data_IF_144143869424
#
_entry.id   IF_144143869424
#
_cell.length_a   1.000
_cell.length_b   1.000
_cell.length_c   1.000
_cell.angle_alpha   90.00
_cell.angle_beta   90.00
_cell.angle_gamma   90.00
#
_symmetry.space_group_name_H-M   'P 1'
#
loop_
_entity.id
_entity.type
_entity.pdbx_description
1 polymer ?
#
# COMPACT_ATOMS: atom_id res chain seq x y z
N UNK A 1 16.08 10.04 -25.61
CA UNK A 1 16.04 8.50 -24.87
C UNK A 1 14.98 8.72 -24.45
N UNK A 2 14.47 7.79 -24.63
CA UNK A 2 12.58 6.89 -23.94
C UNK A 2 13.09 6.24 -22.76
N UNK A 3 13.63 6.95 -21.63
CA UNK A 3 13.85 6.26 -20.15
C UNK A 3 12.49 5.27 -20.18
N UNK A 4 12.49 4.03 -21.01
CA UNK A 4 11.51 2.79 -20.48
C UNK A 4 11.69 2.31 -19.29
N UNK A 5 10.54 2.65 -18.16
CA UNK A 5 11.05 1.95 -17.30
C UNK A 5 11.02 0.58 -17.15
N UNK A 6 11.63 -0.14 -17.03
CA UNK A 6 11.41 -1.55 -16.98
C UNK A 6 10.65 -2.12 -16.08
N UNK A 7 9.14 -2.55 -16.09
CA UNK A 7 8.42 -3.19 -14.94
C UNK A 7 9.23 -3.50 -14.02
N UNK A 8 10.11 -4.71 -14.33
CA UNK A 8 10.70 -5.70 -13.27
C UNK A 8 11.51 -4.67 -12.46
N UNK A 9 11.98 -3.49 -12.61
CA UNK A 9 12.60 -2.59 -12.01
C UNK A 9 11.56 -1.37 -11.39
N UNK A 10 10.80 -1.31 -11.26
CA UNK A 10 9.42 -1.06 -10.86
C UNK A 10 9.11 -1.42 -9.71
N UNK A 11 8.93 -2.42 -9.81
CA UNK A 11 8.44 -3.83 -8.20
C UNK A 11 9.39 -4.12 -7.78
N UNK A 12 10.69 -4.10 -8.00
CA UNK A 12 11.95 -3.81 -7.34
C UNK A 12 12.06 -3.00 -6.60
N UNK A 13 12.47 -1.75 -7.21
CA UNK A 13 12.43 -0.35 -6.21
C UNK A 13 10.97 -0.13 -5.36
N UNK A 14 9.97 -0.74 -5.82
CA UNK A 14 8.54 -0.66 -4.36
C UNK A 14 9.10 -1.26 -3.13
N UNK A 15 9.82 -2.56 -3.81
CA UNK A 15 9.97 -3.66 -2.76
C UNK A 15 11.44 -2.98 -1.57
N UNK A 16 11.96 -2.39 -2.61
CA UNK A 16 13.20 -1.95 -2.09
C UNK A 16 12.60 -0.73 -0.41
N UNK A 17 11.55 0.17 -1.07
CA UNK A 17 11.41 1.23 -0.36
C UNK A 17 10.67 0.95 0.81
N UNK A 18 9.83 -0.21 0.30
CA UNK A 18 8.95 -0.93 1.54
C UNK A 18 9.64 -1.47 3.03
N UNK A 19 10.45 -1.94 2.68
CA UNK A 19 11.83 -2.96 3.10
C UNK A 19 12.51 -1.55 4.01
N UNK A 20 12.89 -0.68 3.80
CA UNK A 20 13.42 0.85 4.04
C UNK A 20 12.76 1.42 5.44
N UNK A 21 11.51 1.44 4.75
CA UNK A 21 9.90 1.97 5.63
C UNK A 21 10.31 1.20 6.88
N UNK A 22 9.48 0.31 6.87
CA UNK A 22 9.54 -1.29 7.57
C UNK A 22 10.81 -0.64 8.61
N UNK A 23 12.28 -0.77 8.43
CA UNK A 23 13.14 -1.03 9.29
C UNK A 23 13.48 0.65 10.15
N UNK A 24 12.16 1.71 9.93
CA UNK A 24 12.55 2.85 10.14
C UNK A 24 11.39 3.40 10.82
N UNK A 25 10.09 2.81 10.50
CA UNK A 25 9.12 3.34 11.27
C UNK A 25 8.43 2.68 12.28
N UNK A 26 8.32 2.39 13.76
CA UNK A 26 8.20 1.80 14.58
C UNK A 26 6.51 2.00 15.08
N UNK A 27 5.90 3.01 14.37
CA UNK A 27 4.40 3.15 14.64
C UNK A 27 3.59 2.13 13.75
N UNK A 28 2.88 1.12 13.77
CA UNK A 28 2.36 0.05 13.42
C UNK A 28 1.08 0.79 12.56
N UNK A 29 0.81 1.67 12.29
CA UNK A 29 -0.38 2.78 11.54
C UNK A 29 0.16 3.12 10.83
N UNK A 30 1.27 4.13 11.17
CA UNK A 30 2.33 4.70 10.15
C UNK A 30 2.68 4.10 9.15
N UNK A 31 3.53 3.24 9.41
CA UNK A 31 3.93 1.91 8.97
C UNK A 31 2.85 1.68 7.60
N UNK A 32 1.65 0.85 8.27
CA UNK A 32 0.74 0.94 6.50
C UNK A 32 -0.08 1.52 5.87
N UNK A 33 -0.18 3.09 6.34
CA UNK A 33 -0.57 4.41 5.60
C UNK A 33 0.76 4.24 4.73
N UNK A 34 1.73 4.56 5.29
CA UNK A 34 3.08 4.55 3.87
C UNK A 34 3.62 3.50 3.23
N UNK A 35 3.61 2.25 3.55
CA UNK A 35 2.98 1.45 2.36
C UNK A 35 2.04 1.19 1.70
N UNK A 36 1.12 2.31 2.38
CA UNK A 36 0.07 1.62 0.76
C UNK A 36 0.55 3.28 -0.13
N UNK A 37 0.62 4.34 0.55
CA UNK A 37 1.10 5.39 -0.29
C UNK A 37 2.08 5.41 -1.65
N UNK A 38 3.81 4.79 -0.94
CA UNK A 38 4.70 3.95 -1.55
C UNK A 38 4.18 3.11 -3.23
N UNK A 39 3.22 2.45 -2.91
CA UNK A 39 2.61 1.46 -3.47
C UNK A 39 1.48 2.19 -4.87
N UNK A 40 0.84 3.27 -4.59
CA UNK A 40 0.24 3.89 -4.89
C UNK A 40 1.37 5.05 -5.95
N UNK A 41 1.79 5.28 -5.60
CA UNK A 41 2.88 6.34 -5.84
C UNK A 41 3.98 6.00 -6.88
N UNK A 42 4.63 5.30 -6.34
CA UNK A 42 6.15 4.38 -6.54
C UNK A 42 5.85 3.22 -7.82
N UNK A 43 4.86 2.65 -7.14
CA UNK A 43 4.10 1.36 -7.70
C UNK A 43 3.35 1.62 -8.82
N UNK A 44 2.51 2.53 -8.93
CA UNK A 44 1.62 2.93 -9.62
C UNK A 44 0.47 1.89 -9.95
N UNK A 45 -0.35 1.67 -9.00
CA UNK A 45 -0.77 1.07 -8.07
C UNK A 45 -1.99 2.14 -8.96
N UNK A 46 -3.43 1.85 -8.68
CA UNK A 46 -4.67 2.68 -8.52
C UNK A 46 -5.32 2.63 -7.22
N UNK A 47 -5.34 1.46 -6.28
CA UNK A 47 -5.75 1.51 -5.24
C UNK A 47 -4.54 0.29 -4.79
N UNK A 48 -4.59 0.44 -3.29
CA UNK A 48 -4.25 -0.46 -1.79
C UNK A 48 -4.55 0.12 -1.08
N UNK A 49 -4.73 -1.19 -0.26
CA UNK A 49 -5.44 -1.50 0.86
C UNK A 49 -4.31 -2.66 2.01
N UNK A 50 -4.32 -2.09 3.32
CA UNK A 50 -4.07 -3.42 4.44
C UNK A 50 -5.19 -3.32 5.22
N UNK A 51 -5.55 -4.82 5.75
CA UNK A 51 -6.48 -5.10 6.27
C UNK A 51 -6.10 -6.28 7.25
N UNK A 52 -6.57 -5.79 8.41
CA UNK A 52 -6.19 -6.88 9.82
C UNK A 52 -7.51 -7.88 9.90
N UNK A 53 -7.04 -8.52 10.27
CA UNK A 53 -8.10 -9.55 10.61
C UNK A 53 -8.29 -9.87 12.05
N UNK A 54 -9.67 -9.50 12.62
CA UNK A 54 -10.48 -9.37 13.54
C UNK A 54 -10.83 -10.74 13.76
N UNK A 55 -10.76 -11.45 15.01
CA UNK A 55 -10.92 -12.60 15.01
C UNK A 55 -12.56 -12.81 15.65
N UNK A 56 -12.92 -11.84 16.57
CA UNK A 56 -13.90 -11.96 17.39
C UNK A 56 -15.15 -12.02 16.53
N UNK A 57 -15.20 -10.67 15.43
CA UNK A 57 -16.00 -10.74 14.57
C UNK A 57 -16.20 -11.19 13.02
N UNK A 58 -14.85 -12.21 13.37
CA UNK A 58 -14.55 -12.96 11.86
C UNK A 58 -14.58 -11.85 10.36
N UNK A 59 -14.36 -11.08 10.61
CA UNK A 59 -14.00 -9.87 9.45
C UNK A 59 -12.46 -9.48 9.63
N UNK A 60 -12.64 -9.06 7.91
CA UNK A 60 -10.94 -8.36 8.20
C UNK A 60 -11.89 -6.81 7.73
N UNK A 61 -11.16 -6.09 8.86
CA UNK A 61 -11.15 -5.06 8.81
C UNK A 61 -9.80 -4.18 7.86
N UNK A 62 -10.28 -3.07 7.38
CA UNK A 62 -9.41 -2.41 6.68
C UNK A 62 -8.92 -1.62 7.70
N UNK A 63 -7.43 -1.07 7.79
CA UNK A 63 -6.61 -0.09 8.58
C UNK A 63 -6.05 0.62 7.70
N UNK A 64 -5.72 0.69 6.47
CA UNK A 64 -5.41 1.83 6.17
C UNK A 64 -5.51 1.39 4.66
N UNK A 65 -5.51 2.45 3.68
CA UNK A 65 -5.61 2.90 2.07
C UNK A 65 -5.23 3.59 1.44
N UNK A 66 -4.43 3.58 0.36
CA UNK A 66 -4.34 4.74 -0.38
C UNK A 66 -4.81 4.68 -2.36
N UNK A 67 -4.91 5.51 -2.90
CA UNK A 67 -5.47 5.25 -4.38
C UNK A 67 -6.96 5.36 -4.36
N UNK A 68 -7.69 6.21 -5.53
CA UNK A 68 -8.51 5.85 -6.40
C UNK A 68 -10.03 6.56 -4.82
N UNK A 69 -9.92 7.72 -5.18
CA UNK A 69 -10.92 8.84 -4.45
C UNK A 69 -12.41 8.57 -5.67
N UNK A 70 -13.40 7.32 -5.44
CA UNK A 70 -14.46 7.58 -6.07
C UNK A 70 -15.13 5.95 -5.37
N UNK A 71 -16.52 6.77 -4.76
CA UNK A 71 -17.34 6.33 -3.81
C UNK A 71 -17.52 4.30 -3.81
N UNK A 72 -16.55 4.00 -4.67
CA UNK A 72 -16.84 2.12 -4.05
C UNK A 72 -16.26 1.14 -3.53
N UNK A 73 -15.01 2.28 -3.09
CA UNK A 73 -13.92 1.85 -2.03
C UNK A 73 -14.83 1.29 -0.39
N UNK A 74 -15.71 2.83 -0.21
CA UNK A 74 -16.85 2.49 0.84
C UNK A 74 -18.01 1.33 1.08
N UNK A 75 -17.76 0.64 -0.44
CA UNK A 75 -18.26 -0.59 -0.29
C UNK A 75 -18.26 -1.96 -0.05
N UNK A 76 -16.49 -1.86 -0.55
CA UNK A 76 -15.77 -3.13 -0.47
C UNK A 76 -14.99 -3.23 0.64
N UNK A 77 -15.05 -2.37 1.25
CA UNK A 77 -14.09 -2.16 2.36
C UNK A 77 -14.81 -2.32 4.06
#
# INVERSE_FOLDING_TARGET
>A
MENKINPVNRLYRLLSQVNQTIVRVRDRQQLFDEICRIAVQDGGFRLVWIGLIDQEEKIIRPVSWSGYEDSYVQNIL
#
